data_IF_539024030058
#
_entry.id   IF_539024030058
#
_cell.length_a   1.000
_cell.length_b   1.000
_cell.length_c   1.000
_cell.angle_alpha   90.00
_cell.angle_beta   90.00
_cell.angle_gamma   90.00
#
_symmetry.space_group_name_H-M   'P 1'
#
loop_
_entity.id
_entity.type
_entity.pdbx_description
1 polymer ?
#
# COMPACT_ATOMS: atom_id res chain seq x y z
N UNK A 1 73.21 -19.86 13.14
CA UNK A 1 71.81 -20.78 12.99
C UNK A 1 70.88 -18.89 13.26
N UNK A 2 70.59 -18.56 12.79
CA UNK A 2 69.89 -17.12 12.99
C UNK A 2 68.45 -17.19 12.39
N UNK A 3 67.72 -17.40 12.96
CA UNK A 3 65.94 -17.11 13.01
C UNK A 3 65.58 -16.11 13.04
N UNK A 4 64.98 -15.29 11.47
CA UNK A 4 64.33 -14.39 11.58
C UNK A 4 62.99 -14.43 11.84
N UNK A 5 62.00 -13.48 12.83
CA UNK A 5 60.70 -13.84 13.12
C UNK A 5 60.08 -12.59 11.88
N UNK A 6 59.18 -13.25 10.92
CA UNK A 6 58.74 -12.73 9.86
C UNK A 6 57.66 -11.66 10.62
N UNK A 7 57.44 -10.56 11.12
CA UNK A 7 55.94 -10.18 11.61
C UNK A 7 55.48 -9.89 10.13
N UNK A 8 53.92 -10.28 10.36
CA UNK A 8 53.09 -10.25 9.16
C UNK A 8 52.05 -8.97 9.92
N UNK A 9 51.91 -7.71 9.23
CA UNK A 9 51.20 -6.80 9.64
C UNK A 9 49.95 -6.65 9.10
N UNK A 10 48.64 -7.52 9.83
CA UNK A 10 47.57 -7.05 9.18
C UNK A 10 46.52 -6.09 9.37
N UNK A 11 47.15 -5.64 7.58
CA UNK A 11 46.15 -3.98 7.40
C UNK A 11 44.59 -4.52 7.98
N UNK A 12 43.95 -4.25 8.91
CA UNK A 12 42.63 -4.35 8.68
C UNK A 12 41.95 -3.02 8.08
N UNK A 13 41.35 -3.57 7.11
CA UNK A 13 40.40 -2.66 6.65
C UNK A 13 39.48 -2.20 7.28
N UNK A 14 38.81 -0.84 7.88
CA UNK A 14 37.70 -0.49 8.59
C UNK A 14 36.79 -0.63 7.78
N UNK A 15 35.65 -2.05 8.06
CA UNK A 15 34.11 -2.32 7.10
C UNK A 15 33.99 -1.12 7.80
N UNK A 16 33.40 0.21 6.53
CA UNK A 16 32.69 0.85 6.84
C UNK A 16 31.15 0.67 7.13
N UNK A 17 31.10 0.51 8.49
CA UNK A 17 29.87 0.65 9.50
C UNK A 17 29.05 1.90 9.31
N UNK A 18 28.89 1.61 7.76
CA UNK A 18 27.54 3.12 8.09
C UNK A 18 26.01 2.85 8.86
N UNK A 19 26.60 3.13 9.85
CA UNK A 19 25.54 3.70 10.96
C UNK A 19 24.10 5.02 9.89
N UNK A 20 22.95 4.84 10.15
CA UNK A 20 22.37 5.49 9.56
C UNK A 20 23.02 7.54 9.49
N UNK A 21 22.49 8.02 8.16
CA UNK A 21 23.14 9.36 8.05
C UNK A 21 23.22 9.81 9.22
N UNK A 22 24.59 10.51 9.74
CA UNK A 22 24.83 10.96 10.75
C UNK A 22 24.29 12.29 11.13
N UNK A 23 22.99 12.51 12.72
CA UNK A 23 22.96 13.85 12.72
C UNK A 23 21.81 14.27 12.55
N UNK A 24 22.00 15.01 11.73
CA UNK A 24 20.85 15.65 11.41
C UNK A 24 19.52 14.68 9.93
N UNK A 25 20.84 14.02 9.10
CA UNK A 25 20.36 13.89 7.53
C UNK A 25 19.74 12.42 8.13
N UNK A 26 19.90 11.57 10.25
CA UNK A 26 19.19 10.36 9.83
C UNK A 26 18.24 10.48 10.86
N UNK A 27 18.05 11.79 11.33
CA UNK A 27 16.67 12.29 12.08
C UNK A 27 15.36 12.67 11.30
N UNK A 28 16.17 13.53 9.82
CA UNK A 28 15.20 13.80 8.96
C UNK A 28 14.72 12.38 8.08
N UNK A 29 15.52 11.48 8.08
CA UNK A 29 15.37 10.08 7.53
C UNK A 29 14.35 9.51 7.98
N UNK A 30 14.17 9.31 9.51
CA UNK A 30 13.46 9.23 10.69
C UNK A 30 11.72 9.40 10.18
N UNK A 31 12.29 11.08 10.57
CA UNK A 31 10.37 11.70 10.22
C UNK A 31 9.68 11.27 8.60
N UNK A 32 11.06 10.92 7.91
CA UNK A 32 10.65 10.62 6.16
C UNK A 32 9.48 9.02 6.61
N UNK A 33 10.73 8.23 6.71
CA UNK A 33 9.70 6.96 7.31
C UNK A 33 8.58 6.88 8.30
N UNK A 34 8.25 7.53 8.81
CA UNK A 34 7.30 8.09 9.66
C UNK A 34 5.66 8.64 8.87
N UNK A 35 6.52 9.56 7.79
CA UNK A 35 5.21 10.56 7.07
C UNK A 35 5.25 9.23 5.70
N UNK A 36 6.01 8.36 5.02
CA UNK A 36 5.93 6.99 4.82
C UNK A 36 4.60 6.70 5.16
N UNK A 37 4.43 5.89 6.86
CA UNK A 37 3.79 5.25 7.80
C UNK A 37 2.38 5.80 7.57
N UNK A 38 2.28 7.21 7.90
CA UNK A 38 1.38 8.09 7.85
C UNK A 38 0.38 8.03 6.68
N UNK A 39 1.33 7.99 5.71
CA UNK A 39 0.76 8.40 4.11
C UNK A 39 0.75 9.61 3.78
N UNK A 40 1.79 10.54 4.11
CA UNK A 40 2.31 11.81 3.60
C UNK A 40 2.99 11.86 2.97
N UNK A 41 3.03 11.26 2.06
CA UNK A 41 4.05 10.36 1.14
C UNK A 41 4.57 11.93 0.01
N UNK A 42 4.15 13.18 0.29
CA UNK A 42 4.59 14.20 -0.28
C UNK A 42 5.56 15.12 0.54
N UNK A 43 5.21 14.84 1.74
CA UNK A 43 6.60 15.13 2.83
C UNK A 43 7.33 13.86 2.67
N UNK A 44 7.23 12.43 2.37
CA UNK A 44 8.62 11.89 2.46
C UNK A 44 9.36 11.97 1.72
N UNK A 45 8.64 12.46 0.11
CA UNK A 45 9.29 12.44 -0.92
C UNK A 45 10.51 13.82 -1.17
N UNK A 46 9.98 14.78 -0.74
CA UNK A 46 11.18 15.71 -0.74
C UNK A 46 12.51 15.28 0.10
N UNK A 47 12.03 14.84 1.88
CA UNK A 47 13.17 14.47 2.16
C UNK A 47 13.76 13.65 1.85
N UNK A 48 13.73 12.32 0.98
CA UNK A 48 14.23 11.18 0.84
C UNK A 48 14.42 11.35 -0.61
N UNK A 49 14.31 12.23 -1.40
CA UNK A 49 14.98 12.43 -2.55
C UNK A 49 16.13 13.07 -2.20
N UNK A 50 16.26 14.30 -1.17
CA UNK A 50 17.35 15.00 -1.17
C UNK A 50 18.40 14.52 -0.53
N UNK A 51 17.70 13.16 0.51
CA UNK A 51 18.86 12.87 1.17
C UNK A 51 19.75 11.34 0.49
N UNK A 52 18.89 10.77 -0.65
CA UNK A 52 19.12 9.40 -1.93
C UNK A 52 20.06 10.17 -2.42
N UNK A 53 20.25 11.90 -3.71
CA UNK A 53 21.20 12.36 -3.60
C UNK A 53 22.51 12.63 -3.26
N UNK A 54 22.16 13.06 -1.50
CA UNK A 54 23.46 13.19 -0.88
C UNK A 54 24.25 12.34 -0.71
N UNK A 55 23.45 10.80 -0.02
CA UNK A 55 23.76 9.93 0.54
C UNK A 55 23.40 8.59 -0.84
N UNK A 56 23.77 8.57 -1.83
CA UNK A 56 23.39 7.56 -2.75
C UNK A 56 23.73 5.67 -2.39
N UNK A 57 25.04 5.69 -1.85
CA UNK A 57 25.16 4.44 -0.97
C UNK A 57 24.45 4.11 0.25
N UNK A 58 24.01 5.14 1.62
CA UNK A 58 23.92 4.73 2.51
C UNK A 58 22.34 3.74 2.34
N UNK A 59 22.98 2.66 3.11
CA UNK A 59 21.88 1.44 3.29
C UNK A 59 20.29 2.00 3.71
N UNK A 60 20.10 2.79 4.43
CA UNK A 60 19.18 3.23 5.12
C UNK A 60 18.21 4.30 4.26
N UNK A 61 18.60 4.86 3.64
CA UNK A 61 18.48 6.08 2.59
C UNK A 61 18.23 5.18 1.45
N UNK A 62 18.58 4.01 0.89
CA UNK A 62 18.10 3.34 -0.15
C UNK A 62 16.92 2.40 0.19
N UNK A 63 17.05 1.54 1.09
CA UNK A 63 15.74 0.86 1.60
C UNK A 63 14.64 1.88 2.29
N UNK A 64 14.68 3.62 2.57
CA UNK A 64 13.09 4.01 2.24
C UNK A 64 13.06 5.00 0.99
N UNK A 65 14.24 5.15 0.11
CA UNK A 65 13.61 5.34 -1.18
C UNK A 65 13.40 3.88 -2.01
N UNK A 66 13.20 2.87 -2.02
CA UNK A 66 12.42 1.75 -1.88
C UNK A 66 11.32 2.06 -1.35
N UNK A 67 11.30 2.05 -0.26
CA UNK A 67 9.66 2.35 0.25
C UNK A 67 8.65 3.36 -0.78
N UNK A 68 9.38 4.34 -0.82
CA UNK A 68 8.52 5.58 -1.77
C UNK A 68 8.15 5.05 -2.89
N UNK A 69 9.01 4.98 -3.68
CA UNK A 69 8.59 3.79 -4.72
C UNK A 69 7.76 2.95 -4.66
N UNK A 70 7.15 1.86 -3.87
CA UNK A 70 6.54 1.21 -3.75
C UNK A 70 5.22 1.44 -3.36
N UNK A 71 4.97 2.63 -2.50
CA UNK A 71 3.72 3.23 -2.41
C UNK A 71 3.80 4.52 -3.65
N UNK A 72 4.60 4.85 -4.37
CA UNK A 72 4.17 5.62 -5.59
C UNK A 72 4.06 4.38 -6.87
N UNK A 73 3.96 3.20 -6.56
CA UNK A 73 4.24 2.58 -7.71
C UNK A 73 4.95 1.78 -8.83
N UNK A 74 6.01 2.27 -8.07
CA UNK A 74 7.39 1.88 -9.00
C UNK A 74 8.13 0.61 -8.24
N UNK A 75 7.54 -0.64 -8.35
CA UNK A 75 7.38 -2.20 -7.69
C UNK A 75 9.68 -2.12 -8.20
N UNK A 76 9.45 -1.82 -9.63
CA UNK A 76 10.88 -2.52 -9.85
C UNK A 76 11.73 -1.67 -9.24
N UNK A 77 12.10 -0.05 -8.93
CA UNK A 77 12.82 0.85 -8.59
C UNK A 77 12.63 0.27 -7.26
N UNK A 78 11.84 0.39 -6.46
CA UNK A 78 12.00 -0.06 -5.16
C UNK A 78 12.29 -1.90 -5.11
N UNK A 79 11.88 -2.52 -5.90
CA UNK A 79 13.00 -3.86 -5.23
C UNK A 79 14.36 -4.11 -5.70
N UNK A 80 14.50 -3.05 -6.70
CA UNK A 80 16.26 -2.81 -6.56
C UNK A 80 17.32 -2.30 -5.66
N UNK A 81 15.73 -1.31 -4.68
CA UNK A 81 16.83 -0.35 -3.80
C UNK A 81 16.93 -1.30 -2.40
N UNK A 82 14.97 -1.55 -2.54
CA UNK A 82 15.28 -2.52 -1.22
C UNK A 82 16.66 -3.91 -1.20
N UNK A 83 16.85 -4.25 -2.15
CA UNK A 83 17.83 -5.40 -2.71
C UNK A 83 19.25 -4.46 -2.42
N UNK A 84 19.55 -3.44 -3.23
CA UNK A 84 20.82 -2.95 -3.11
C UNK A 84 20.87 -2.70 -1.47
N UNK A 85 19.91 -2.03 -0.71
CA UNK A 85 20.71 -1.64 0.79
C UNK A 85 20.55 -2.99 1.49
N UNK A 86 20.65 -3.87 1.19
CA UNK A 86 21.43 -5.33 2.29
C UNK A 86 20.97 -5.69 3.29
N UNK A 87 21.48 -5.63 4.33
CA UNK A 87 21.70 -6.11 5.59
C UNK A 87 22.18 -4.47 6.26
N UNK A 88 22.66 -4.00 5.98
CA UNK A 88 23.47 -2.64 6.33
C UNK A 88 22.33 -1.81 6.75
N UNK A 89 21.67 -1.79 6.15
CA UNK A 89 20.12 -0.98 6.51
C UNK A 89 19.58 -1.21 8.45
N UNK A 90 19.81 -0.13 9.39
CA UNK A 90 19.46 -0.07 10.71
C UNK A 90 18.00 0.76 11.22
N UNK A 91 17.46 1.07 10.13
CA UNK A 91 16.29 2.24 10.73
C UNK A 91 15.07 1.24 11.08
N UNK A 92 14.89 0.12 10.65
CA UNK A 92 13.48 -0.79 11.01
C UNK A 92 14.35 -1.56 11.45
N UNK A 93 13.61 -2.81 12.01
CA UNK A 93 13.90 -3.99 12.69
C UNK A 93 14.16 -5.25 11.19
N UNK A 94 15.24 -5.89 11.61
CA UNK A 94 15.55 -7.07 10.93
C UNK A 94 14.23 -7.71 10.01
N UNK A 95 13.43 -8.36 11.16
CA UNK A 95 11.96 -8.77 10.59
C UNK A 95 11.42 -7.84 9.84
N UNK A 96 11.23 -6.68 10.27
CA UNK A 96 10.33 -6.11 8.82
C UNK A 96 11.15 -5.69 7.85
N UNK A 97 12.05 -5.34 8.09
CA UNK A 97 13.04 -5.68 6.30
C UNK A 97 13.13 -6.47 5.27
N UNK A 98 12.94 -7.60 6.45
CA UNK A 98 12.51 -9.22 5.61
C UNK A 98 11.31 -9.18 4.95
N UNK A 99 10.29 -8.80 5.75
CA UNK A 99 9.21 -9.06 5.59
C UNK A 99 8.80 -8.10 4.22
N UNK A 100 9.15 -6.65 4.31
CA UNK A 100 8.92 -5.96 3.42
C UNK A 100 9.79 -5.95 1.93
N UNK A 101 10.45 -6.24 2.32
CA UNK A 101 11.51 -6.62 0.93
C UNK A 101 11.28 -7.76 0.61
N UNK A 102 10.63 -9.17 1.18
CA UNK A 102 9.65 -9.89 0.48
C UNK A 102 8.34 -9.70 -0.06
N UNK A 103 7.73 -8.82 0.25
CA UNK A 103 6.64 -8.50 -0.29
C UNK A 103 6.84 -6.91 -1.58
N UNK A 104 7.73 -6.51 -1.16
CA UNK A 104 8.20 -5.63 -2.40
C UNK A 104 8.38 -6.40 -3.69
N UNK A 105 9.68 -7.74 -3.57
CA UNK A 105 9.70 -8.36 -4.57
C UNK A 105 8.80 -9.07 -5.05
N UNK A 106 7.81 -9.37 -3.99
CA UNK A 106 6.77 -10.50 -4.92
C UNK A 106 5.78 -9.57 -5.87
N UNK A 107 5.57 -8.42 -4.85
CA UNK A 107 4.85 -7.20 -5.71
C UNK A 107 5.07 -7.12 -7.10
N UNK A 108 6.29 -6.76 -7.13
CA UNK A 108 7.16 -6.56 -8.13
C UNK A 108 6.95 -7.77 -9.56
N UNK A 109 7.29 -8.80 -9.11
CA UNK A 109 7.32 -9.83 -9.37
C UNK A 109 5.94 -10.27 -10.27
N UNK A 110 4.92 -10.57 -9.12
CA UNK A 110 3.58 -10.28 -9.48
C UNK A 110 2.83 -9.23 -10.50
N UNK A 111 3.31 -8.12 -10.75
CA UNK A 111 2.84 -7.12 -11.65
C UNK A 111 3.76 -6.52 -12.95
N UNK A 112 4.98 -7.64 -12.68
CA UNK A 112 6.21 -7.01 -13.70
C UNK A 112 5.18 -7.10 -15.19
N UNK A 113 4.18 -7.79 -15.39
CA UNK A 113 3.61 -8.36 -17.00
C UNK A 113 2.37 -6.91 -17.06
N UNK A 114 2.32 -6.18 -15.89
CA UNK A 114 0.98 -5.25 -16.03
C UNK A 114 0.64 -4.20 -16.81
N UNK A 115 -0.29 -4.08 -17.62
CA UNK A 115 -0.37 -2.59 -18.46
C UNK A 115 -1.02 -1.83 -17.22
N UNK A 116 -0.86 -0.56 -18.02
CA UNK A 116 -0.80 0.84 -16.80
C UNK A 116 -1.97 1.72 -17.81
N UNK A 117 -3.16 1.70 -17.43
CA UNK A 117 -3.84 2.72 -18.42
C UNK A 117 -3.87 4.03 -16.78
N UNK A 118 -4.16 5.23 -17.82
CA UNK A 118 -4.75 6.63 -17.25
C UNK A 118 -5.75 7.43 -17.73
N UNK A 119 -5.99 7.87 -16.86
CA UNK A 119 -6.95 9.33 -17.61
C UNK A 119 -6.13 10.41 -18.53
N UNK A 120 -6.65 11.09 -18.83
CA UNK A 120 -6.54 11.80 -19.79
C UNK A 120 -5.46 13.00 -18.58
N UNK A 121 -5.95 13.34 -17.58
CA UNK A 121 -5.32 14.56 -16.50
C UNK A 121 -4.17 13.40 -15.95
N UNK A 122 -4.06 11.91 -15.98
CA UNK A 122 -3.30 11.61 -15.31
C UNK A 122 -3.56 11.51 -13.62
N UNK A 123 -4.62 11.51 -13.37
CA UNK A 123 -5.29 11.81 -11.86
C UNK A 123 -5.48 10.57 -11.42
N UNK A 124 -6.44 9.46 -12.05
CA UNK A 124 -6.84 7.97 -12.23
C UNK A 124 -5.59 7.12 -12.87
N UNK A 125 -4.84 6.21 -12.16
CA UNK A 125 -4.22 5.59 -12.59
C UNK A 125 -4.91 3.53 -12.77
N UNK A 126 -4.82 2.73 -13.76
CA UNK A 126 -5.10 1.56 -13.47
C UNK A 126 -4.41 0.83 -13.92
N UNK A 127 -3.66 -0.53 -12.81
CA UNK A 127 -2.99 -1.20 -13.26
C UNK A 127 -3.50 -2.51 -13.70
N UNK A 128 -3.46 -3.70 -14.34
CA UNK A 128 -4.16 -5.15 -14.34
C UNK A 128 -3.18 -5.94 -15.35
N UNK A 129 -3.32 -7.14 -15.56
CA UNK A 129 -2.44 -7.79 -16.07
C UNK A 129 -3.21 -7.88 -17.27
N UNK A 130 -2.58 -8.07 -18.85
CA UNK A 130 -2.99 -8.14 -20.03
C UNK A 130 -4.07 -9.09 -20.39
N UNK A 131 -4.97 -8.48 -20.91
CA UNK A 131 -6.09 -9.53 -21.30
C UNK A 131 -7.43 -9.02 -21.16
N UNK A 132 -8.36 -10.04 -20.88
CA UNK A 132 -9.96 -9.67 -20.73
C UNK A 132 -10.20 -8.81 -19.37
N UNK A 133 -9.61 -8.47 -18.45
CA UNK A 133 -9.34 -7.24 -17.39
C UNK A 133 -9.39 -5.93 -18.01
N UNK A 134 -9.25 -5.92 -19.32
CA UNK A 134 -8.71 -4.49 -20.35
C UNK A 134 -9.93 -3.64 -20.71
N UNK A 135 -11.16 -4.65 -20.69
CA UNK A 135 -12.13 -4.03 -20.38
C UNK A 135 -12.88 -3.38 -19.22
N UNK A 136 -12.37 -3.46 -17.85
CA UNK A 136 -12.87 -3.08 -16.93
C UNK A 136 -12.28 -1.61 -16.80
N UNK A 137 -11.08 -1.18 -17.26
CA UNK A 137 -10.24 0.10 -17.23
C UNK A 137 -11.52 1.22 -17.11
N UNK A 138 -12.03 1.30 -18.42
CA UNK A 138 -13.13 2.94 -18.70
C UNK A 138 -14.07 2.94 -17.55
N UNK A 139 -15.08 1.88 -16.66
CA UNK A 139 -15.42 1.95 -15.51
C UNK A 139 -14.59 1.90 -14.80
N UNK A 140 -13.65 1.50 -14.19
CA UNK A 140 -12.72 1.54 -13.01
C UNK A 140 -12.56 2.81 -13.02
N UNK A 141 -12.01 4.10 -14.37
CA UNK A 141 -11.33 5.01 -13.99
C UNK A 141 -13.18 6.14 -13.69
N UNK A 142 -14.02 5.73 -14.66
CA UNK A 142 -15.43 6.25 -14.27
C UNK A 142 -15.60 6.58 -12.58
N UNK A 143 -15.77 4.86 -12.10
CA UNK A 143 -16.39 4.72 -10.89
C UNK A 143 -15.19 5.65 -9.89
N UNK A 144 -13.81 5.94 -10.04
CA UNK A 144 -13.36 6.58 -9.28
C UNK A 144 -13.20 8.04 -9.34
N UNK A 145 -13.69 8.44 -10.46
CA UNK A 145 -13.57 9.74 -10.85
C UNK A 145 -15.00 10.35 -10.13
N UNK A 146 -16.34 9.32 -10.22
CA UNK A 146 -17.43 9.91 -9.58
C UNK A 146 -17.05 9.90 -7.93
N UNK A 147 -16.60 8.56 -7.27
CA UNK A 147 -16.45 8.95 -6.28
C UNK A 147 -15.65 9.77 -5.74
N UNK A 148 -14.11 10.07 -6.80
CA UNK A 148 -13.44 11.48 -5.72
C UNK A 148 -14.08 12.26 -5.14
N UNK A 149 -14.90 12.76 -6.69
CA UNK A 149 -15.72 14.24 -6.82
C UNK A 149 -16.36 13.90 -5.66
N UNK A 150 -17.45 13.12 -5.57
CA UNK A 150 -18.27 12.99 -4.47
C UNK A 150 -17.65 12.73 -2.75
N UNK A 151 -16.86 12.20 -2.50
CA UNK A 151 -15.95 11.90 -1.36
C UNK A 151 -15.56 12.98 -1.38
N UNK A 152 -14.92 13.80 -1.69
CA UNK A 152 -13.77 14.86 -1.85
C UNK A 152 -14.94 16.36 -1.38
N UNK A 153 -15.94 16.09 -2.02
CA UNK A 153 -16.92 16.97 -1.39
C UNK A 153 -18.03 16.94 -0.05
N UNK A 154 -17.93 15.65 0.24
CA UNK A 154 -19.09 14.82 1.28
C UNK A 154 -17.84 14.98 2.58
N UNK A 155 -16.54 14.87 2.56
CA UNK A 155 -15.41 14.49 3.44
C UNK A 155 -14.90 16.03 3.38
N UNK A 156 -14.99 16.76 2.87
CA UNK A 156 -14.41 18.32 2.85
C UNK A 156 -12.41 18.26 2.67
N UNK A 157 -12.27 16.69 2.03
CA UNK A 157 -10.55 16.63 1.76
C UNK A 157 -10.36 16.33 0.39
N UNK A 158 -8.73 16.35 0.07
CA UNK A 158 -8.61 16.09 -1.41
C UNK A 158 -7.35 15.20 -0.72
N UNK A 159 -7.44 13.39 -1.95
CA UNK A 159 -6.52 12.97 -1.17
C UNK A 159 -5.55 13.46 -2.90
N UNK A 160 -4.37 13.69 -2.65
CA UNK A 160 -3.17 13.91 -3.55
C UNK A 160 -3.04 12.76 -4.53
N UNK A 161 -2.97 13.19 -5.84
CA UNK A 161 -2.99 12.50 -6.82
C UNK A 161 -1.36 11.52 -7.16
N UNK A 162 -1.07 10.40 -7.85
CA UNK A 162 -2.61 9.68 -8.39
C UNK A 162 -2.88 9.18 -7.76
N UNK A 163 -4.54 8.37 -7.85
CA UNK A 163 -5.06 7.52 -7.01
C UNK A 163 -5.04 6.23 -7.88
N UNK A 164 -4.53 5.18 -7.35
CA UNK A 164 -4.32 4.05 -8.01
C UNK A 164 -4.66 3.08 -7.72
N UNK A 165 -5.53 2.36 -8.95
CA UNK A 165 -6.59 1.08 -8.44
C UNK A 165 -5.40 -0.41 -9.17
N UNK A 166 -5.29 -1.03 -8.94
CA UNK A 166 -4.31 -2.42 -8.96
C UNK A 166 -5.71 -3.54 -9.22
N UNK A 167 -5.92 -4.18 -10.20
CA UNK A 167 -7.07 -5.23 -10.62
C UNK A 167 -6.05 -6.56 -10.96
N UNK A 168 -6.16 -7.38 -9.78
CA UNK A 168 -5.76 -8.94 -9.74
C UNK A 168 -6.57 -9.82 -9.96
N UNK A 169 -5.86 -10.24 -11.13
CA UNK A 169 -6.98 -12.01 -11.80
C UNK A 169 -7.49 -12.72 -10.94
N UNK A 170 -7.09 -13.12 -9.68
CA UNK A 170 -7.12 -14.01 -8.67
C UNK A 170 -7.10 -13.59 -6.99
N UNK A 171 -7.60 -14.45 -5.90
CA UNK A 171 -7.14 -14.49 -4.22
C UNK A 171 -5.35 -14.73 -4.40
N UNK A 172 -5.16 -15.59 -5.30
CA UNK A 172 -3.92 -15.93 -5.35
C UNK A 172 -2.89 -14.98 -5.31
N UNK A 173 -3.69 -14.06 -6.74
CA UNK A 173 -2.17 -13.13 -6.44
C UNK A 173 -2.85 -11.62 -6.15
N UNK A 174 -3.67 -11.38 -5.02
CA UNK A 174 -4.13 -10.76 -4.13
C UNK A 174 -3.30 -10.97 -3.04
N UNK A 175 -2.98 -12.29 -2.39
CA UNK A 175 -2.29 -12.84 -1.54
C UNK A 175 -0.86 -12.08 -1.72
N UNK A 176 -0.71 -12.54 -2.87
CA UNK A 176 1.43 -12.28 -3.29
C UNK A 176 1.06 -11.00 -2.84
N UNK A 177 0.72 -10.33 -3.20
CA UNK A 177 0.65 -8.31 -2.81
C UNK A 177 0.46 -7.74 -1.52
N UNK A 178 -0.26 -8.67 -1.04
CA UNK A 178 -0.65 -7.98 0.45
C UNK A 178 0.09 -8.85 2.00
N UNK A 179 -0.46 -8.05 3.18
CA UNK A 179 -0.11 -9.30 4.44
C UNK A 179 -1.11 -10.30 4.07
N UNK A 180 -1.80 -11.02 3.39
CA UNK A 180 -2.93 -11.44 3.89
C UNK A 180 -2.34 -12.87 3.26
N UNK A 181 -2.97 -14.10 3.57
CA UNK A 181 -2.69 -15.51 3.31
C UNK A 181 -3.96 -15.64 2.36
N UNK A 182 -3.65 -16.63 1.15
CA UNK A 182 -5.11 -17.32 0.55
C UNK A 182 -6.27 -17.59 1.65
N UNK A 183 -5.42 -18.04 2.73
CA UNK A 183 -6.70 -18.83 3.37
C UNK A 183 -7.47 -17.67 4.49
N UNK A 184 -6.74 -16.19 4.67
CA UNK A 184 -7.30 -14.92 5.31
C UNK A 184 -8.33 -14.54 4.50
N UNK A 185 -8.17 -14.40 3.22
CA UNK A 185 -8.48 -13.98 1.61
C UNK A 185 -10.20 -14.57 1.78
N UNK A 186 -9.89 -16.17 1.84
CA UNK A 186 -10.92 -16.91 1.75
C UNK A 186 -11.92 -17.49 2.76
N UNK A 187 -11.06 -16.88 4.47
CA UNK A 187 -12.12 -17.12 5.29
C UNK A 187 -13.30 -16.02 5.82
N UNK A 188 -12.50 -14.78 5.11
CA UNK A 188 -13.05 -13.51 5.36
C UNK A 188 -13.95 -12.73 4.45
N UNK A 189 -13.49 -13.71 2.81
CA UNK A 189 -14.41 -13.43 1.91
C UNK A 189 -13.49 -11.78 1.28
N UNK A 190 -12.33 -11.53 1.35
CA UNK A 190 -11.56 -10.44 0.87
C UNK A 190 -11.51 -10.01 -0.47
N UNK A 191 -12.00 -9.50 -0.85
CA UNK A 191 -12.13 -9.84 -2.45
C UNK A 191 -11.32 -7.66 -3.01
N UNK A 192 -11.00 -6.89 -2.35
CA UNK A 192 -10.17 -6.20 -1.90
C UNK A 192 -9.49 -5.40 -0.68
N UNK A 193 -8.38 -4.17 -0.73
CA UNK A 193 -8.16 -4.00 0.07
C UNK A 193 -7.44 -2.35 -0.36
N UNK A 194 -7.14 -1.51 0.62
CA UNK A 194 -6.82 -0.14 0.31
C UNK A 194 -5.10 -0.14 1.67
N UNK A 195 -4.16 -0.15 0.82
CA UNK A 195 -2.85 -0.04 1.88
C UNK A 195 -1.78 0.34 0.81
N UNK A 196 -0.74 1.14 1.27
CA UNK A 196 0.53 1.22 0.78
C UNK A 196 0.11 2.60 -0.19
N UNK A 197 -1.03 3.47 -0.31
CA UNK A 197 -1.33 4.21 -0.85
C UNK A 197 -1.67 3.74 -2.26
N UNK A 198 -2.22 2.47 -2.55
CA UNK A 198 -3.56 1.97 -3.62
C UNK A 198 -4.16 1.41 -3.03
N UNK A 199 -5.28 1.30 -4.12
CA UNK A 199 -6.54 0.26 -4.15
C UNK A 199 -6.32 -0.90 -5.12
N UNK A 200 -6.58 -2.19 -4.28
CA UNK A 200 -5.82 -3.50 -4.93
C UNK A 200 -7.53 -4.35 -4.65
N UNK A 201 -7.91 -4.49 -6.21
CA UNK A 201 -9.44 -5.65 -5.97
C UNK A 201 -8.51 -6.74 -6.89
N UNK A 202 -9.35 -7.56 -6.78
CA UNK A 202 -9.76 -9.10 -7.71
C UNK A 202 -10.45 -8.50 -9.04
N UNK A 203 -10.40 -9.33 -10.15
CA UNK A 203 -11.29 -9.33 -11.37
C UNK A 203 -12.22 -9.50 -10.99
N UNK A 204 -13.72 -9.07 -11.40
CA UNK A 204 -14.87 -9.89 -11.08
C UNK A 204 -15.21 -11.30 -11.79
N UNK A 205 -13.73 -11.50 -12.65
CA UNK A 205 -14.13 -12.67 -12.87
C UNK A 205 -13.45 -13.83 -11.94
N UNK A 206 -12.92 -13.38 -10.72
CA UNK A 206 -12.46 -14.26 -9.65
C UNK A 206 -12.83 -15.19 -9.02
N UNK A 207 -14.56 -14.48 -8.78
CA UNK A 207 -15.64 -14.91 -8.40
C UNK A 207 -17.06 -15.65 -9.62
N UNK A 208 -17.03 -16.99 -9.36
CA UNK A 208 -18.09 -17.38 -10.17
C UNK A 208 -19.49 -16.52 -10.13
N UNK A 209 -19.96 -15.76 -9.42
CA UNK A 209 -21.15 -14.60 -9.80
C UNK A 209 -20.66 -13.34 -10.10
N UNK A 210 -19.30 -13.25 -10.23
CA UNK A 210 -18.94 -11.29 -9.79
C UNK A 210 -19.57 -11.22 -8.79
N UNK A 211 -18.99 -9.71 -8.59
CA UNK A 211 -19.69 -9.52 -7.63
C UNK A 211 -19.91 -7.46 -7.81
N UNK A 212 -20.43 -6.30 -7.10
CA UNK A 212 -20.40 -5.61 -7.06
C UNK A 212 -19.09 -4.20 -7.66
N UNK A 213 -18.06 -4.47 -7.99
CA UNK A 213 -16.76 -4.49 -7.99
C UNK A 213 -16.42 -2.75 -8.05
N UNK A 214 -17.18 -1.86 -8.46
CA UNK A 214 -17.19 -0.77 -8.84
C UNK A 214 -17.83 -0.05 -7.66
N UNK A 215 -18.27 -0.42 -6.63
CA UNK A 215 -18.77 -0.37 -5.35
C UNK A 215 -18.10 -0.26 -4.37
N UNK A 216 -17.11 -1.67 -4.65
CA UNK A 216 -16.29 -2.05 -3.81
C UNK A 216 -14.88 -0.67 -4.46
N UNK A 217 -14.71 -0.45 -5.50
CA UNK A 217 -13.65 0.61 -5.80
C UNK A 217 -13.79 2.00 -4.82
N UNK A 218 -15.32 2.17 -4.90
CA UNK A 218 -15.84 3.08 -3.98
C UNK A 218 -15.22 2.96 -2.77
N UNK A 219 -15.81 1.98 -1.98
CA UNK A 219 -15.60 1.19 -0.38
C UNK A 219 -13.95 1.33 -0.33
N UNK A 220 -12.83 1.17 -1.44
CA UNK A 220 -11.57 0.98 -0.71
C UNK A 220 -10.93 2.71 -1.07
N UNK A 221 -11.75 3.38 -1.77
CA UNK A 221 -11.47 4.53 -2.08
C UNK A 221 -11.84 5.80 -0.72
N UNK A 222 -12.90 5.13 -0.27
CA UNK A 222 -12.79 5.68 1.31
C UNK A 222 -12.00 5.56 2.12
N UNK A 223 -11.71 4.23 2.29
CA UNK A 223 -10.60 3.95 3.01
C UNK A 223 -9.48 4.88 2.85
N UNK A 224 -8.72 4.79 1.69
CA UNK A 224 -7.94 5.93 1.62
C UNK A 224 -8.19 7.13 1.93
N UNK A 225 -8.97 7.99 1.63
CA UNK A 225 -9.36 8.92 2.21
C UNK A 225 -9.23 9.20 3.82
N UNK A 226 -9.95 8.21 4.41
CA UNK A 226 -9.64 7.99 5.60
C UNK A 226 -8.51 7.71 6.46
N UNK A 227 -7.76 6.71 6.23
CA UNK A 227 -6.28 6.94 6.27
C UNK A 227 -5.62 7.76 6.04
N UNK A 228 -5.62 8.55 4.79
CA UNK A 228 -4.59 10.22 4.39
C UNK A 228 -5.16 11.39 5.15
N UNK A 229 -6.68 11.47 5.83
CA UNK A 229 -7.33 12.59 6.70
C UNK A 229 -6.67 12.20 8.13
N UNK A 230 -6.91 11.30 8.13
CA UNK A 230 -6.34 10.56 10.08
C UNK A 230 -4.57 10.03 10.16
N UNK A 231 -3.92 10.14 9.07
CA UNK A 231 -2.45 10.04 8.96
C UNK A 231 -2.53 8.32 9.92
N UNK A 232 -3.35 7.59 9.26
CA UNK A 232 -3.62 6.16 9.21
C UNK A 232 -3.62 6.01 10.82
N UNK A 233 -4.84 6.59 11.68
CA UNK A 233 -5.00 6.53 13.10
C UNK A 233 -6.81 6.46 13.20
N UNK A 234 -7.41 6.06 12.31
CA UNK A 234 -8.55 5.99 12.60
C UNK A 234 -8.80 4.83 12.65
N UNK A 235 -9.86 4.31 13.94
CA UNK A 235 -9.86 2.69 14.42
C UNK A 235 -11.23 2.57 13.35
N UNK A 236 -10.63 0.75 13.36
CA UNK A 236 -11.23 -0.05 12.07
C UNK A 236 -13.11 0.18 11.99
N UNK A 237 -13.40 0.34 12.84
CA UNK A 237 -15.27 0.20 13.24
C UNK A 237 -15.64 1.56 12.35
N UNK A 238 -14.67 2.39 12.32
CA UNK A 238 -14.96 3.58 12.04
C UNK A 238 -14.62 3.61 10.31
N UNK A 239 -13.49 3.45 9.97
CA UNK A 239 -12.83 2.94 8.53
C UNK A 239 -14.22 2.33 7.73
N UNK A 240 -15.02 1.25 8.30
CA UNK A 240 -15.39 0.08 8.35
C UNK A 240 -17.29 0.38 7.85
N UNK A 241 -17.44 1.43 8.34
CA UNK A 241 -18.66 1.87 9.01
C UNK A 241 -18.93 2.98 7.77
N UNK A 242 -17.70 4.12 7.95
CA UNK A 242 -17.93 5.28 6.71
C UNK A 242 -17.89 4.58 5.60
N UNK A 243 -16.91 3.90 5.11
CA UNK A 243 -16.97 2.80 4.07
C UNK A 243 -17.90 2.35 3.16
N UNK A 244 -18.93 1.92 4.22
CA UNK A 244 -20.33 1.12 3.85
C UNK A 244 -20.69 2.14 3.61
N UNK A 245 -20.79 3.41 4.25
CA UNK A 245 -22.20 4.32 4.25
C UNK A 245 -21.57 5.53 3.10
N UNK A 246 -20.58 5.13 2.33
CA UNK A 246 -20.06 6.25 1.29
C UNK A 246 -20.20 5.47 0.00
N UNK A 247 -19.55 4.10 0.11
CA UNK A 247 -19.20 3.34 -1.30
C UNK A 247 -20.09 3.35 -2.53
N UNK A 248 -21.44 4.27 -1.91
CA UNK A 248 -22.33 3.85 -3.53
C UNK A 248 -22.36 5.95 -3.63
N UNK A 249 -21.37 6.24 -3.68
CA UNK A 249 -21.55 7.67 -3.89
C UNK A 249 -20.90 8.11 -5.62
N UNK A 250 -20.38 7.21 -5.89
CA UNK A 250 -20.21 7.21 -6.91
C UNK A 250 -21.15 7.19 -8.33
N UNK A 251 -22.65 6.05 -8.02
CA UNK A 251 -23.62 6.17 -8.55
C UNK A 251 -24.41 7.89 -8.30
N UNK A 252 -23.69 9.09 -7.87
CA UNK A 252 -24.59 10.13 -7.40
C UNK A 252 -26.08 9.83 -6.29
N UNK A 253 -25.97 9.11 -5.54
CA UNK A 253 -26.82 8.46 -4.68
C UNK A 253 -26.20 9.53 -3.55
N UNK A 254 -27.03 9.51 -2.96
CA UNK A 254 -26.98 10.07 -1.35
C UNK A 254 -26.49 9.25 0.06
N UNK A 255 -25.63 9.77 0.76
CA UNK A 255 -25.23 9.03 1.76
C UNK A 255 -26.14 8.03 2.16
N UNK A 256 -26.15 6.69 2.73
CA UNK A 256 -27.09 5.76 2.65
C UNK A 256 -26.41 4.68 3.57
N UNK A 257 -26.69 4.20 4.18
CA UNK A 257 -27.00 2.67 5.10
C UNK A 257 -27.87 1.87 4.36
N UNK A 258 -27.04 0.96 4.04
CA UNK A 258 -27.16 -0.35 3.21
C UNK A 258 -26.52 -1.41 3.58
N UNK A 259 -27.61 -2.71 3.58
CA UNK A 259 -26.88 -4.28 3.52
C UNK A 259 -27.87 -4.48 3.12
N UNK A 260 -26.53 -5.60 2.24
CA UNK A 260 -27.21 -7.00 1.00
C UNK A 260 -28.29 -7.73 2.20
N UNK A 261 -28.29 -8.41 1.74
CA UNK A 261 -29.78 -9.56 2.72
C UNK A 261 -28.46 -10.48 3.70
N UNK A 262 -27.52 -10.80 3.32
CA UNK A 262 -26.84 -11.82 3.88
C UNK A 262 -26.04 -11.17 4.91
N UNK A 263 -25.96 -9.72 4.82
CA UNK A 263 -25.09 -8.72 6.39
C UNK A 263 -26.02 -8.40 6.90
N UNK A 264 -26.84 -8.07 6.44
CA UNK A 264 -28.40 -7.96 7.28
C UNK A 264 -28.67 -8.86 8.74
N UNK A 265 -28.80 -10.22 7.56
CA UNK A 265 -28.74 -11.37 8.38
C UNK A 265 -28.13 -11.74 9.29
N UNK A 266 -26.74 -11.49 8.79
CA UNK A 266 -25.44 -11.86 10.20
C UNK A 266 -25.50 -10.43 10.79
N UNK A 267 -26.14 -9.36 10.76
CA UNK A 267 -26.26 -8.55 12.04
C UNK A 267 -27.47 -8.89 13.00
N UNK A 268 -28.47 -9.21 12.04
CA UNK A 268 -29.66 -9.78 12.96
C UNK A 268 -29.16 -10.62 14.34
N UNK A 269 -28.86 -11.95 13.33
CA UNK A 269 -28.75 -12.71 14.35
C UNK A 269 -27.26 -12.54 15.65
N UNK A 270 -26.61 -11.30 15.26
CA UNK A 270 -25.37 -11.09 15.70
C UNK A 270 -26.00 -10.24 17.48
N UNK A 271 -27.29 -9.51 16.69
CA UNK A 271 -27.88 -8.64 17.83
C UNK A 271 -29.21 -9.47 18.71
N UNK A 272 -29.19 -10.54 18.11
CA UNK A 272 -30.30 -11.26 18.95
C UNK A 272 -29.36 -12.19 19.84
N UNK A 273 -28.19 -12.60 19.42
CA UNK A 273 -27.48 -13.59 20.22
C UNK A 273 -26.59 -12.84 21.42
N UNK A 274 -26.30 -11.95 21.01
CA UNK A 274 -25.88 -10.34 21.74
C UNK A 274 -23.95 -10.23 21.61
N UNK A 275 -23.61 -11.21 20.34
CA UNK A 275 -22.28 -11.21 19.95
C UNK A 275 -21.98 -9.96 18.98
N UNK A 276 -22.09 -8.84 19.14
CA UNK A 276 -21.68 -7.86 18.60
C UNK A 276 -20.26 -7.80 19.16
N UNK A 277 -19.58 -7.06 17.91
CA UNK A 277 -17.75 -6.93 18.30
C UNK A 277 -18.01 -5.56 19.19
N UNK A 278 -17.43 -5.72 20.19
CA UNK A 278 -17.56 -4.07 20.91
C UNK A 278 -16.28 -2.99 19.94
N UNK A 279 -16.52 -1.49 20.21
CA UNK A 279 -15.88 -0.61 19.82
C UNK A 279 -14.38 -0.23 20.32
N UNK A 280 -13.97 -0.73 21.02
CA UNK A 280 -13.07 -0.78 21.98
C UNK A 280 -11.98 -1.73 21.60
N UNK A 281 -12.23 -2.83 20.81
CA UNK A 281 -11.11 -3.00 19.65
C UNK A 281 -10.50 -2.64 18.32
#
# INVERSE_FOLDING_TARGET
MTRRALVLLCLALPASASALPSGADGRALRDAADALSELRLEDAERTVTRLAREHPEDPDVRFERGMLRFYQGDYAGAAQDVEAAGDGARLRSPEDRASLRALIVATRDATREFVTARSADGRYVVKHAPGPDAVLVPYAIEAMRAADEALSADLGVRVPGPLRLEIYPSAASLADVSTLTVRDIETTGTIALCKWDRLMVTSPRALVRGYPWMDTIGHELVHLFLSRASRDRAPVWLQEGVAKFLERRWRGEAPAAHLDPAAEALLTSAVRDGSLLPFDR
#
